data_IF_765938734500
#
_entry.id   IF_765938734500
#
_cell.length_a   1.000
_cell.length_b   1.000
_cell.length_c   1.000
_cell.angle_alpha   90.00
_cell.angle_beta   90.00
_cell.angle_gamma   90.00
#
_symmetry.space_group_name_H-M   'P 1'
#
loop_
_entity.id
_entity.type
_entity.pdbx_description
1 polymer ?
#
# COMPACT_ATOMS: atom_id res chain seq x y z
N UNK A 1 28.95 -19.40 -51.42
CA UNK A 1 28.58 -21.09 -51.49
C UNK A 1 27.90 -21.23 -50.27
N UNK A 2 26.67 -21.62 -50.16
CA UNK A 2 25.48 -21.83 -49.61
C UNK A 2 25.40 -21.30 -47.93
N UNK A 3 24.34 -21.41 -47.95
CA UNK A 3 23.39 -21.37 -46.69
C UNK A 3 22.71 -22.46 -46.68
N UNK A 4 22.96 -23.75 -46.33
CA UNK A 4 22.38 -25.02 -46.70
C UNK A 4 21.13 -24.96 -45.20
N UNK A 5 19.95 -24.78 -44.74
CA UNK A 5 18.78 -25.58 -44.43
C UNK A 5 19.16 -25.41 -42.24
N UNK A 6 17.61 -24.72 -41.71
CA UNK A 6 16.63 -24.90 -41.12
C UNK A 6 15.60 -24.04 -40.98
N UNK A 7 15.04 -24.18 -41.84
CA UNK A 7 13.71 -23.94 -41.97
C UNK A 7 12.98 -25.36 -42.90
N UNK A 8 12.28 -26.04 -41.95
CA UNK A 8 11.35 -27.42 -42.33
C UNK A 8 10.22 -28.01 -41.51
N UNK A 9 9.01 -26.61 -41.61
CA UNK A 9 7.87 -27.11 -41.06
C UNK A 9 6.99 -25.60 -41.40
N UNK A 10 6.56 -25.74 -42.38
CA UNK A 10 5.03 -25.11 -42.83
C UNK A 10 4.52 -26.08 -43.79
N UNK A 11 4.47 -27.03 -44.66
CA UNK A 11 3.64 -27.20 -45.60
C UNK A 11 2.39 -26.28 -45.73
N UNK A 12 2.56 -25.59 -47.43
CA UNK A 12 1.48 -25.10 -47.45
C UNK A 12 0.59 -26.01 -48.79
N UNK A 13 -0.25 -26.81 -48.65
CA UNK A 13 -0.66 -28.03 -49.59
C UNK A 13 -1.02 -26.74 -50.20
N UNK A 14 -0.38 -26.76 -51.67
CA UNK A 14 -1.32 -25.98 -52.96
C UNK A 14 -1.91 -27.03 -53.18
N UNK A 15 -3.04 -26.82 -53.28
CA UNK A 15 -4.49 -27.63 -53.87
C UNK A 15 -4.81 -27.47 -56.08
N UNK A 16 -4.71 -28.37 -56.33
CA UNK A 16 -4.44 -28.46 -57.85
C UNK A 16 -5.40 -27.58 -58.49
N UNK A 17 -5.50 -27.01 -59.83
CA UNK A 17 -6.43 -26.36 -60.34
C UNK A 17 -7.65 -27.60 -61.01
N UNK A 18 -9.04 -27.06 -60.20
CA UNK A 18 -9.84 -27.72 -61.44
C UNK A 18 -10.63 -27.28 -62.11
N UNK A 19 -10.64 -28.24 -63.09
CA UNK A 19 -11.12 -27.86 -64.91
C UNK A 19 -12.48 -26.72 -64.68
N UNK A 20 -12.57 -26.05 -65.51
CA UNK A 20 -13.52 -25.37 -66.08
C UNK A 20 -15.10 -26.36 -66.08
N UNK A 21 -16.02 -25.94 -65.85
CA UNK A 21 -17.23 -26.19 -66.17
C UNK A 21 -17.88 -25.00 -66.45
N UNK A 22 -17.78 -24.62 -67.97
CA UNK A 22 -19.60 -24.08 -68.34
C UNK A 22 -20.58 -24.43 -67.61
N UNK A 23 -21.09 -23.06 -66.81
CA UNK A 23 -22.58 -23.25 -66.93
C UNK A 23 -22.66 -21.34 -66.62
N UNK A 24 -24.10 -21.59 -67.79
CA UNK A 24 -24.23 -19.76 -67.39
C UNK A 24 -25.11 -19.29 -66.03
N UNK A 25 -24.42 -18.97 -65.77
CA UNK A 25 -24.95 -18.46 -64.48
C UNK A 25 -24.01 -17.36 -63.76
N UNK A 26 -23.75 -16.18 -64.53
CA UNK A 26 -23.27 -14.72 -64.16
C UNK A 26 -23.73 -14.45 -62.73
N UNK A 27 -24.83 -14.35 -62.86
CA UNK A 27 -25.57 -13.91 -61.28
C UNK A 27 -24.86 -14.96 -60.36
N UNK A 28 -24.82 -16.31 -60.27
CA UNK A 28 -24.20 -17.19 -59.63
C UNK A 28 -23.27 -16.94 -59.08
N UNK A 29 -22.01 -16.59 -59.61
CA UNK A 29 -20.68 -16.18 -59.79
C UNK A 29 -20.29 -15.05 -58.96
N UNK A 30 -21.31 -13.69 -59.52
CA UNK A 30 -21.41 -12.40 -58.73
C UNK A 30 -21.47 -12.10 -57.53
N UNK A 31 -22.71 -13.19 -57.19
CA UNK A 31 -23.13 -13.33 -55.76
C UNK A 31 -22.29 -14.37 -55.08
N UNK A 32 -21.34 -15.20 -55.25
CA UNK A 32 -20.54 -15.77 -54.62
C UNK A 32 -19.14 -15.19 -54.64
N UNK A 33 -19.06 -13.93 -55.29
CA UNK A 33 -17.91 -12.96 -55.30
C UNK A 33 -18.35 -11.90 -54.20
N UNK A 34 -19.28 -11.36 -54.12
CA UNK A 34 -19.51 -10.45 -53.18
C UNK A 34 -20.08 -11.03 -51.94
N UNK A 35 -20.12 -12.18 -51.63
CA UNK A 35 -20.67 -13.10 -50.26
C UNK A 35 -18.89 -13.17 -50.16
N UNK A 36 -18.07 -13.67 -50.80
CA UNK A 36 -16.65 -13.30 -50.01
C UNK A 36 -16.44 -12.45 -50.04
N UNK A 37 -16.61 -11.61 -50.73
CA UNK A 37 -16.21 -10.33 -50.17
C UNK A 37 -16.63 -9.54 -48.78
N UNK A 38 -18.12 -9.62 -48.78
CA UNK A 38 -18.05 -9.20 -47.29
C UNK A 38 -18.37 -10.21 -46.35
N UNK A 39 -17.52 -11.43 -46.60
CA UNK A 39 -16.87 -12.32 -45.36
C UNK A 39 -15.57 -11.87 -45.27
N UNK A 40 -14.92 -11.41 -46.30
CA UNK A 40 -13.39 -10.87 -45.74
C UNK A 40 -13.69 -9.11 -45.21
N UNK A 41 -14.33 -8.53 -45.64
CA UNK A 41 -14.69 -7.34 -44.95
C UNK A 41 -15.09 -7.37 -43.75
N UNK A 42 -15.96 -8.38 -43.03
CA UNK A 42 -16.98 -8.85 -41.96
C UNK A 42 -15.41 -9.23 -40.44
N UNK A 43 -14.64 -10.04 -41.54
CA UNK A 43 -13.27 -11.03 -40.79
C UNK A 43 -12.18 -9.67 -40.24
N UNK A 44 -12.07 -8.99 -41.36
CA UNK A 44 -11.55 -7.53 -41.09
C UNK A 44 -11.84 -6.36 -40.24
N UNK A 45 -13.13 -6.62 -40.06
CA UNK A 45 -13.59 -5.68 -39.13
C UNK A 45 -13.46 -6.85 -38.11
N UNK A 46 -13.99 -7.51 -37.63
CA UNK A 46 -13.81 -8.66 -36.55
C UNK A 46 -12.47 -8.47 -35.77
N UNK A 47 -11.31 -8.92 -37.03
CA UNK A 47 -9.98 -8.32 -36.13
C UNK A 47 -9.34 -7.39 -36.07
N UNK A 48 -10.32 -6.34 -36.69
CA UNK A 48 -9.21 -4.50 -36.10
C UNK A 48 -10.37 -4.41 -34.54
N UNK A 49 -11.56 -5.19 -34.36
CA UNK A 49 -12.36 -5.31 -33.40
C UNK A 49 -11.79 -5.89 -32.36
N UNK A 50 -10.90 -6.91 -32.02
CA UNK A 50 -9.93 -7.93 -31.99
C UNK A 50 -8.33 -7.20 -31.21
N UNK A 51 -7.86 -6.57 -32.42
CA UNK A 51 -6.52 -5.25 -32.16
C UNK A 51 -7.09 -4.46 -31.71
N UNK A 52 -8.10 -4.06 -31.49
CA UNK A 52 -8.79 -2.97 -30.37
C UNK A 52 -8.82 -3.38 -28.70
N UNK A 53 -9.38 -4.45 -28.77
CA UNK A 53 -10.08 -5.44 -27.52
C UNK A 53 -8.03 -5.98 -26.86
N UNK A 54 -7.25 -6.13 -27.65
CA UNK A 54 -6.17 -6.17 -27.35
C UNK A 54 -5.11 -5.64 -26.97
N UNK A 55 -5.26 -4.25 -27.26
CA UNK A 55 -5.04 -3.02 -27.09
C UNK A 55 -3.77 -2.75 -27.82
N UNK A 56 -3.52 -3.21 -29.39
CA UNK A 56 -2.43 -3.37 -30.59
C UNK A 56 -3.27 -2.25 -31.56
N UNK A 57 -4.03 -1.49 -30.98
CA UNK A 57 -4.34 -0.10 -32.25
C UNK A 57 -4.74 1.09 -31.42
N UNK A 58 -3.88 2.21 -31.77
CA UNK A 58 -4.15 3.52 -31.42
C UNK A 58 -5.34 4.01 -31.89
N UNK A 59 -6.46 4.86 -31.19
CA UNK A 59 -7.27 5.42 -31.74
C UNK A 59 -7.78 7.26 -31.69
N UNK A 60 -8.57 8.15 -31.86
CA UNK A 60 -8.49 9.00 -31.64
C UNK A 60 -9.79 9.13 -31.24
N UNK A 61 -10.13 9.59 -29.51
CA UNK A 61 -11.85 9.64 -29.03
C UNK A 61 -12.33 11.17 -28.91
N UNK A 62 -13.27 11.50 -29.21
CA UNK A 62 -13.94 12.76 -28.13
C UNK A 62 -13.66 12.15 -27.16
N UNK A 63 -12.91 13.56 -26.26
CA UNK A 63 -12.78 13.40 -24.97
C UNK A 63 -13.99 13.49 -24.22
N UNK A 64 -15.29 14.32 -24.89
CA UNK A 64 -16.44 13.99 -24.14
C UNK A 64 -17.29 12.94 -23.64
N UNK A 65 -16.89 11.69 -24.47
CA UNK A 65 -17.28 10.21 -24.59
C UNK A 65 -15.90 9.55 -23.25
N UNK A 66 -15.15 10.13 -22.74
CA UNK A 66 -14.40 9.19 -21.61
C UNK A 66 -14.09 9.87 -20.61
N UNK A 67 -14.65 9.00 -19.45
CA UNK A 67 -14.80 9.70 -18.38
C UNK A 67 -14.10 9.20 -16.92
N UNK A 68 -14.00 9.85 -16.05
CA UNK A 68 -12.53 8.81 -15.10
C UNK A 68 -13.50 7.41 -14.57
N UNK A 69 -12.55 6.92 -14.38
CA UNK A 69 -12.69 5.77 -13.10
C UNK A 69 -13.40 6.17 -12.10
N UNK A 70 -13.66 5.30 -11.22
CA UNK A 70 -14.41 5.23 -10.08
C UNK A 70 -13.16 5.49 -9.12
N UNK A 71 -11.89 4.90 -9.27
CA UNK A 71 -10.57 5.33 -8.52
C UNK A 71 -10.59 6.49 -9.06
N UNK A 72 -10.64 7.34 -8.05
CA UNK A 72 -9.85 8.89 -8.65
C UNK A 72 -8.38 9.00 -8.31
N UNK A 73 -7.75 9.26 -9.23
CA UNK A 73 -6.33 10.00 -9.28
C UNK A 73 -6.18 10.74 -7.92
N UNK A 74 -4.94 10.77 -7.18
CA UNK A 74 -5.08 11.15 -5.92
C UNK A 74 -4.69 12.63 -5.79
N UNK A 75 -4.49 12.95 -6.95
CA UNK A 75 -4.37 14.25 -7.10
C UNK A 75 -4.38 15.41 -8.61
N UNK A 76 -5.39 16.29 -8.65
CA UNK A 76 -5.43 17.19 -9.75
C UNK A 76 -3.45 17.38 -9.88
N UNK A 77 -2.44 16.85 -10.47
CA UNK A 77 -1.41 16.91 -10.77
C UNK A 77 -1.46 18.36 -11.65
N UNK A 78 -0.26 19.03 -11.61
CA UNK A 78 -0.51 20.22 -12.46
C UNK A 78 -0.39 19.83 -14.00
N UNK A 79 -0.88 20.52 -14.64
CA UNK A 79 -0.90 19.98 -16.02
C UNK A 79 -0.60 21.20 -17.11
N UNK A 80 0.51 22.27 -16.30
CA UNK A 80 0.75 23.14 -17.29
C UNK A 80 1.90 23.21 -18.08
N UNK A 81 2.79 22.48 -17.83
CA UNK A 81 4.07 22.01 -18.60
C UNK A 81 3.32 20.93 -19.52
N UNK A 82 2.33 19.75 -19.16
CA UNK A 82 1.93 18.90 -20.38
C UNK A 82 1.42 19.37 -21.43
N UNK A 83 0.22 20.64 -20.61
CA UNK A 83 -0.65 21.21 -21.50
C UNK A 83 0.27 22.15 -22.40
N UNK A 84 1.35 22.89 -22.46
CA UNK A 84 2.41 23.63 -22.85
C UNK A 84 2.84 22.27 -24.11
N UNK A 85 3.12 21.21 -24.33
CA UNK A 85 3.90 20.13 -24.54
C UNK A 85 2.86 20.02 -25.56
N UNK A 86 1.82 19.45 -24.89
CA UNK A 86 0.48 18.95 -25.93
C UNK A 86 0.26 19.58 -26.89
N UNK A 87 0.39 20.84 -26.64
CA UNK A 87 0.37 22.22 -27.59
C UNK A 87 1.03 22.69 -28.46
N UNK A 88 2.04 22.57 -28.63
CA UNK A 88 3.36 22.53 -29.46
C UNK A 88 3.93 20.94 -30.36
N UNK A 89 3.65 19.78 -29.42
CA UNK A 89 4.42 18.91 -29.69
C UNK A 89 3.09 17.76 -30.35
N UNK A 90 1.66 17.98 -30.22
CA UNK A 90 0.93 16.76 -29.78
C UNK A 90 0.53 16.07 -28.63
N UNK A 91 0.03 15.11 -28.75
CA UNK A 91 -0.35 14.00 -27.73
C UNK A 91 0.93 12.39 -28.08
N UNK A 92 2.01 12.63 -27.63
CA UNK A 92 2.98 11.39 -28.25
C UNK A 92 2.64 9.91 -27.79
N UNK A 93 1.81 9.89 -26.09
CA UNK A 93 1.76 9.06 -25.61
C UNK A 93 -0.36 8.83 -25.11
N UNK A 94 -0.48 7.60 -26.34
CA UNK A 94 -1.88 7.48 -25.36
C UNK A 94 -2.68 7.70 -24.63
N UNK A 95 -3.98 7.50 -24.07
CA UNK A 95 -3.87 7.00 -22.53
C UNK A 95 -4.49 5.60 -22.96
N UNK A 96 -4.83 5.06 -21.54
CA UNK A 96 -5.66 3.79 -22.03
C UNK A 96 -7.07 3.88 -20.93
N UNK A 97 -7.71 3.77 -22.00
CA UNK A 97 -9.60 3.56 -21.51
C UNK A 97 -9.93 1.69 -21.54
N UNK A 98 -10.74 1.57 -21.14
CA UNK A 98 -11.87 0.81 -21.19
C UNK A 98 -13.11 1.20 -21.51
N UNK A 99 -14.27 0.00 -22.27
CA UNK A 99 -15.47 0.27 -22.70
C UNK A 99 -16.47 0.98 -21.22
N UNK A 100 -17.12 1.68 -20.80
CA UNK A 100 -17.81 1.88 -19.87
C UNK A 100 -19.26 0.93 -19.61
N UNK A 101 -18.75 0.32 -18.27
CA UNK A 101 -19.62 -0.90 -18.24
C UNK A 101 -21.43 -0.53 -18.10
N UNK A 102 -21.81 0.83 -17.79
CA UNK A 102 -23.36 1.11 -18.04
C UNK A 102 -23.55 1.90 -19.40
N UNK A 103 -22.48 2.43 -19.47
CA UNK A 103 -23.04 3.35 -20.45
C UNK A 103 -22.47 2.88 -21.69
N UNK A 104 -23.10 2.24 -22.83
CA UNK A 104 -22.94 1.94 -24.53
C UNK A 104 -22.10 3.52 -25.27
N UNK A 105 -20.99 3.08 -25.55
CA UNK A 105 -20.20 4.28 -26.49
C UNK A 105 -19.64 4.99 -25.49
N UNK A 106 -19.43 5.23 -24.22
CA UNK A 106 -18.50 5.66 -23.37
C UNK A 106 -17.61 4.69 -23.14
N UNK A 107 -16.39 5.71 -22.43
CA UNK A 107 -15.31 4.88 -22.09
C UNK A 107 -14.91 5.35 -20.79
N UNK A 108 -14.47 4.43 -20.31
CA UNK A 108 -13.37 5.07 -18.73
C UNK A 108 -12.22 4.73 -18.92
N UNK A 109 -11.22 5.74 -18.18
CA UNK A 109 -9.17 5.76 -18.14
C UNK A 109 -9.72 5.21 -17.19
N UNK A 110 -8.15 4.36 -17.52
CA UNK A 110 -7.40 3.21 -16.59
C UNK A 110 -6.40 4.37 -16.32
N UNK A 111 -6.00 4.75 -17.04
CA UNK A 111 -4.16 5.01 -16.71
C UNK A 111 -4.21 6.85 -17.76
N UNK A 112 -3.36 7.80 -17.13
CA UNK A 112 -3.41 8.84 -18.28
C UNK A 112 -4.23 10.15 -17.83
N UNK A 113 -4.59 10.21 -16.53
CA UNK A 113 -5.95 11.15 -16.13
C UNK A 113 -5.47 12.96 -16.55
N UNK A 114 -4.32 12.96 -16.07
CA UNK A 114 -3.69 14.58 -15.71
C UNK A 114 -3.91 14.83 -17.57
N UNK A 115 -3.46 13.85 -18.72
CA UNK A 115 -3.07 14.18 -19.69
C UNK A 115 -4.49 14.21 -20.63
N UNK A 116 -5.74 12.77 -20.12
CA UNK A 116 -7.29 13.66 -20.49
C UNK A 116 -7.57 15.31 -19.95
N UNK A 117 -7.26 15.30 -18.88
CA UNK A 117 -7.26 17.06 -18.54
C UNK A 117 -6.74 18.09 -19.53
N UNK A 118 -5.56 17.66 -19.61
CA UNK A 118 -4.78 18.99 -20.81
C UNK A 118 -5.18 18.56 -22.11
N UNK A 119 -5.78 17.86 -23.01
CA UNK A 119 -6.02 17.25 -23.79
C UNK A 119 -7.80 18.19 -23.91
N UNK A 120 -8.38 17.67 -22.79
CA UNK A 120 -9.31 18.59 -22.79
C UNK A 120 -10.12 19.37 -22.93
N UNK A 121 -8.78 20.57 -22.11
CA UNK A 121 -8.88 22.24 -21.74
C UNK A 121 -7.86 22.57 -23.26
N UNK A 122 -7.84 21.80 -23.88
CA UNK A 122 -7.13 22.27 -25.29
C UNK A 122 -7.92 21.92 -26.35
N UNK A 123 -9.53 21.23 -26.31
CA UNK A 123 -10.36 21.11 -26.93
C UNK A 123 -9.97 19.69 -28.25
N UNK A 124 -8.96 19.36 -28.05
CA UNK A 124 -8.71 18.16 -28.63
C UNK A 124 -9.00 16.60 -28.61
N UNK A 125 -9.11 15.97 -29.43
CA UNK A 125 -9.40 14.29 -29.62
C UNK A 125 -8.19 14.03 -28.96
N UNK A 126 -8.51 12.85 -27.92
CA UNK A 126 -7.32 12.30 -26.88
C UNK A 126 -7.15 10.76 -28.18
N UNK A 127 -5.69 10.59 -28.31
CA UNK A 127 -5.24 9.58 -28.27
C UNK A 127 -5.74 8.40 -27.73
N UNK A 128 -6.12 7.45 -27.75
CA UNK A 128 -6.29 6.38 -26.82
C UNK A 128 -6.44 5.04 -27.22
N UNK A 129 -5.65 3.69 -26.33
CA UNK A 129 -6.00 2.86 -26.63
C UNK A 129 -6.94 1.91 -25.66
N UNK A 130 -8.21 1.58 -26.81
CA UNK A 130 -9.07 1.00 -25.36
C UNK A 130 -8.53 -0.73 -24.99
N UNK A 131 -9.35 -1.18 -24.25
CA UNK A 131 -9.13 -2.90 -23.87
C UNK A 131 -9.77 -3.15 -23.30
N UNK A 132 -10.51 -3.74 -23.35
CA UNK A 132 -11.65 -5.12 -22.50
C UNK A 132 -10.86 -5.19 -20.88
N UNK A 133 -11.53 -4.42 -20.12
CA UNK A 133 -10.99 -4.30 -18.69
C UNK A 133 -11.84 -4.93 -17.28
N UNK A 134 -12.45 -5.74 -16.55
CA UNK A 134 -12.95 -6.08 -15.45
C UNK A 134 -12.56 -4.73 -14.95
N UNK A 135 -13.22 -4.66 -13.40
CA UNK A 135 -13.24 -3.41 -12.72
C UNK A 135 -12.03 -3.90 -11.81
N UNK A 136 -11.63 -5.26 -11.39
CA UNK A 136 -9.95 -5.28 -11.40
C UNK A 136 -9.25 -5.33 -11.80
N UNK A 137 -8.94 -5.84 -13.26
CA UNK A 137 -7.72 -5.57 -14.41
C UNK A 137 -7.98 -3.80 -14.25
N UNK A 138 -8.35 -2.85 -14.03
CA UNK A 138 -8.67 -1.30 -14.29
C UNK A 138 -7.97 -0.75 -13.16
N UNK A 139 -8.38 -1.82 -12.03
CA UNK A 139 -7.75 -0.96 -10.33
C UNK A 139 -5.81 -1.31 -10.96
N UNK A 140 -5.92 -2.59 -11.21
CA UNK A 140 -3.97 -2.90 -11.14
C UNK A 140 -3.86 -2.04 -12.02
N UNK A 141 -4.48 -1.88 -13.32
CA UNK A 141 -3.53 -0.80 -14.51
C UNK A 141 -3.30 0.66 -13.88
N UNK A 142 -4.10 0.70 -13.15
CA UNK A 142 -4.18 2.25 -12.20
C UNK A 142 -3.40 2.69 -11.68
N UNK A 143 -3.30 1.66 -10.90
CA UNK A 143 -2.17 1.16 -9.19
C UNK A 143 -0.71 1.49 -9.48
N UNK A 144 -0.64 0.15 -10.73
CA UNK A 144 0.89 0.20 -11.15
C UNK A 144 1.21 1.75 -12.13
N UNK A 145 0.54 2.32 -12.44
CA UNK A 145 0.55 4.12 -13.31
C UNK A 145 1.19 5.09 -12.12
N UNK A 146 0.36 4.54 -10.85
CA UNK A 146 0.54 5.50 -9.69
C UNK A 146 1.87 5.22 -8.49
N UNK A 147 2.07 3.83 -9.02
CA UNK A 147 2.88 3.39 -8.21
C UNK A 147 4.33 3.96 -8.54
N UNK A 148 4.80 4.00 -9.73
CA UNK A 148 5.74 4.56 -10.75
C UNK A 148 6.27 6.32 -9.83
N UNK A 149 5.28 6.58 -9.29
CA UNK A 149 5.12 8.01 -8.72
C UNK A 149 5.32 7.76 -7.00
N UNK A 150 7.12 7.73 -7.10
CA UNK A 150 6.94 7.47 -5.33
C UNK A 150 7.01 8.52 -4.71
N UNK A 151 5.88 9.12 -4.34
CA UNK A 151 5.67 10.38 -3.31
C UNK A 151 4.97 10.10 -2.16
N UNK A 152 4.45 8.97 -2.05
CA UNK A 152 3.17 8.06 -0.62
C UNK A 152 3.91 8.00 0.52
N UNK A 153 3.63 8.67 1.80
CA UNK A 153 3.88 8.11 2.64
C UNK A 153 3.50 6.86 3.28
N UNK A 154 4.17 6.00 4.32
CA UNK A 154 3.63 4.84 4.54
C UNK A 154 2.23 4.11 4.99
N UNK A 155 1.44 5.42 5.75
CA UNK A 155 0.38 5.88 6.39
C UNK A 155 -0.80 5.95 4.77
N UNK A 156 -0.25 6.27 4.17
CA UNK A 156 -1.38 6.97 2.61
C UNK A 156 -0.84 5.63 1.70
N UNK A 157 -0.19 4.68 1.41
CA UNK A 157 -0.54 3.95 0.99
C UNK A 157 -1.11 3.03 1.72
N UNK A 158 -1.32 2.59 3.17
CA UNK A 158 -1.62 2.02 3.82
C UNK A 158 -3.57 2.00 3.89
N UNK A 159 -3.68 3.51 4.03
CA UNK A 159 -4.95 4.17 3.20
C UNK A 159 -5.57 3.56 2.20
N UNK A 160 -4.68 3.61 1.24
CA UNK A 160 -5.28 3.32 -0.30
C UNK A 160 -5.46 1.72 0.12
N UNK A 161 -4.60 1.32 0.50
CA UNK A 161 -5.06 -0.50 0.43
C UNK A 161 -6.62 -0.52 1.44
N UNK A 162 -6.43 0.05 2.10
CA UNK A 162 -7.80 0.01 3.11
C UNK A 162 -9.36 0.13 2.31
N UNK A 163 -9.27 1.33 1.70
CA UNK A 163 -10.03 1.80 0.59
C UNK A 163 -10.28 0.49 -0.86
N UNK A 164 -9.13 0.39 -0.79
CA UNK A 164 -9.56 -1.09 -1.84
C UNK A 164 -9.60 -1.96 -1.44
N UNK A 165 -9.69 -2.53 0.07
CA UNK A 165 -10.38 -3.67 0.32
C UNK A 165 -11.49 -4.14 0.32
N UNK A 166 -12.33 -2.71 0.34
CA UNK A 166 -13.97 -2.40 0.48
C UNK A 166 -14.55 -3.64 -0.96
N UNK A 167 -13.69 -3.16 -1.66
CA UNK A 167 -14.62 -3.36 -2.76
C UNK A 167 -13.39 -4.96 -3.69
N UNK A 168 -12.27 -4.86 -3.45
CA UNK A 168 -11.59 -5.73 -4.04
C UNK A 168 -10.65 -7.05 -3.12
N UNK A 169 -10.57 -8.04 -3.81
CA UNK A 169 -9.75 -9.45 -3.19
C UNK A 169 -8.20 -8.46 -2.90
N UNK A 170 -7.73 -9.50 -1.85
CA UNK A 170 -6.49 -9.17 -1.13
C UNK A 170 -5.45 -9.32 -2.76
N UNK A 171 -5.91 -9.88 -3.21
CA UNK A 171 -4.88 -10.44 -4.67
C UNK A 171 -4.73 -9.85 -5.67
N UNK A 172 -5.75 -9.20 -6.01
CA UNK A 172 -5.81 -8.10 -6.70
C UNK A 172 -5.26 -6.47 -5.87
N UNK A 173 -5.44 -6.39 -4.70
CA UNK A 173 -4.88 -4.68 -4.27
C UNK A 173 -3.06 -4.99 -4.12
N UNK A 174 -2.35 -5.99 -3.68
CA UNK A 174 -1.02 -6.63 -3.95
C UNK A 174 -1.13 -6.20 -5.13
N UNK A 175 -1.51 -6.79 -6.67
CA UNK A 175 -1.03 -6.88 -7.88
C UNK A 175 -0.96 -4.86 -7.83
N UNK A 176 -2.36 -4.30 -7.36
CA UNK A 176 -2.00 -2.93 -8.20
C UNK A 176 -1.44 -2.06 -7.35
N UNK A 177 -0.69 -2.62 -6.20
CA UNK A 177 -0.05 -1.73 -5.11
C UNK A 177 1.61 -2.59 -5.37
N UNK A 178 1.67 -3.37 -6.38
CA UNK A 178 3.30 -4.54 -6.25
C UNK A 178 4.13 -4.43 -5.24
N UNK A 179 3.29 -5.02 -3.52
CA UNK A 179 3.44 -5.25 -2.99
C UNK A 179 2.74 -6.96 -2.35
N UNK A 180 3.79 -7.31 -1.97
CA UNK A 180 3.85 -8.64 -1.03
C UNK A 180 2.66 -8.84 0.03
N UNK A 181 1.62 -9.77 0.43
CA UNK A 181 0.74 -10.23 1.16
C UNK A 181 1.07 -10.06 2.71
N UNK A 182 2.56 -10.15 3.01
CA UNK A 182 2.60 -9.78 3.84
C UNK A 182 2.68 -7.92 4.64
N UNK A 183 3.27 -7.41 3.42
CA UNK A 183 3.48 -5.98 3.72
C UNK A 183 1.63 -5.57 3.80
N UNK A 184 1.05 -6.13 3.06
CA UNK A 184 -0.81 -6.01 2.82
C UNK A 184 -0.91 -6.01 3.96
N UNK A 185 -0.70 -6.85 4.53
CA UNK A 185 -1.53 -7.46 5.92
C UNK A 185 -1.36 -6.15 7.43
N UNK A 186 0.12 -5.88 6.92
CA UNK A 186 1.02 -5.23 7.62
C UNK A 186 -0.03 -3.78 7.77
N UNK A 187 0.23 -3.63 6.69
CA UNK A 187 -0.46 -2.07 6.38
C UNK A 187 -1.84 -1.94 6.44
N UNK A 188 -2.85 -3.05 6.60
CA UNK A 188 -4.12 -3.10 6.70
C UNK A 188 -4.67 -2.99 8.31
N UNK A 189 -3.27 -3.97 9.35
CA UNK A 189 -3.44 -3.82 10.82
C UNK A 189 -3.22 -2.68 11.77
N UNK A 190 -2.30 -2.17 11.03
CA UNK A 190 -1.94 -0.60 11.21
C UNK A 190 -3.31 0.11 10.89
N UNK A 191 -3.74 0.53 9.93
CA UNK A 191 -5.04 1.61 9.82
C UNK A 191 -6.39 1.01 10.14
N UNK A 192 -6.67 -0.29 10.60
CA UNK A 192 -7.43 -1.19 11.24
C UNK A 192 -7.81 -0.65 12.95
N UNK A 193 -6.04 -0.45 13.70
CA UNK A 193 -6.46 -0.10 14.74
C UNK A 193 -6.16 0.69 14.98
N UNK A 194 -6.00 2.17 14.38
CA UNK A 194 -5.90 3.70 14.69
C UNK A 194 -7.36 3.91 14.05
N UNK A 195 -8.21 4.69 14.47
CA UNK A 195 -9.03 5.79 14.62
C UNK A 195 -8.71 6.27 12.79
N UNK A 196 -9.80 6.49 12.00
CA UNK A 196 -9.22 7.07 11.54
C UNK A 196 -9.31 8.38 10.93
N UNK A 197 -10.13 9.28 11.92
CA UNK A 197 -10.03 10.87 12.22
C UNK A 197 -8.98 11.24 12.97
N UNK A 198 -8.13 10.03 13.83
CA UNK A 198 -6.47 10.13 14.04
C UNK A 198 -5.74 10.61 13.18
N UNK A 199 -5.60 9.32 12.74
CA UNK A 199 -5.06 9.39 11.04
C UNK A 199 -4.93 10.96 10.21
N UNK A 200 -6.21 10.96 10.37
CA UNK A 200 -6.42 12.55 9.53
C UNK A 200 -5.65 13.92 10.31
N UNK A 201 -6.11 13.80 11.75
CA UNK A 201 -5.56 14.64 12.75
C UNK A 201 -3.65 14.72 12.45
N UNK A 202 -2.95 13.47 12.25
CA UNK A 202 -1.94 13.50 12.45
C UNK A 202 -1.03 14.13 10.75
N UNK A 203 -1.93 13.59 9.78
CA UNK A 203 -1.68 13.75 8.72
C UNK A 203 -1.07 12.88 7.76
N UNK A 204 0.04 13.12 6.76
CA UNK A 204 0.79 12.05 5.73
C UNK A 204 2.02 11.54 7.05
N UNK A 205 2.36 12.55 7.48
CA UNK A 205 3.63 12.18 8.59
C UNK A 205 4.77 11.50 7.28
N UNK A 206 5.17 12.56 6.50
CA UNK A 206 6.55 11.55 5.76
C UNK A 206 7.58 11.24 6.22
N UNK A 207 8.10 10.07 5.70
CA UNK A 207 9.40 9.12 6.52
C UNK A 207 9.04 8.22 8.09
N UNK A 208 7.91 8.87 8.34
CA UNK A 208 7.23 8.16 9.75
C UNK A 208 7.18 6.69 8.84
N UNK A 209 7.88 5.50 9.27
CA UNK A 209 7.88 3.96 8.50
C UNK A 209 6.77 3.32 9.42
N UNK A 210 6.27 2.07 8.93
CA UNK A 210 5.83 1.00 9.86
C UNK A 210 5.89 1.07 11.36
N UNK A 211 7.14 0.73 11.74
CA UNK A 211 7.18 0.72 13.04
C UNK A 211 6.75 1.63 14.15
N UNK A 212 6.88 2.99 13.59
CA UNK A 212 6.45 3.86 14.29
C UNK A 212 5.14 3.62 14.51
N UNK A 213 4.16 3.38 13.46
CA UNK A 213 2.47 3.49 13.36
C UNK A 213 2.38 2.18 14.20
N UNK A 214 2.93 0.94 13.84
CA UNK A 214 2.50 0.00 14.63
C UNK A 214 2.34 0.64 16.46
N UNK A 215 3.52 1.09 16.83
CA UNK A 215 3.93 1.61 18.22
C UNK A 215 2.67 2.85 18.43
N UNK A 216 2.50 3.33 17.42
CA UNK A 216 1.40 4.29 17.91
C UNK A 216 0.04 3.30 18.49
N UNK A 217 -0.25 2.41 17.36
CA UNK A 217 -1.61 1.72 17.48
C UNK A 217 -1.36 0.52 18.55
N UNK A 218 -0.13 0.18 19.19
CA UNK A 218 -0.49 -0.55 20.05
C UNK A 218 -0.38 0.11 21.89
N UNK A 219 -0.24 1.64 22.04
CA UNK A 219 0.01 2.59 22.58
C UNK A 219 -1.28 3.60 22.99
N UNK A 220 -2.49 3.50 21.58
CA UNK A 220 -3.95 4.44 21.42
C UNK A 220 -4.52 4.08 22.44
N UNK A 221 -4.70 2.46 22.97
CA UNK A 221 -6.03 1.53 23.84
C UNK A 221 -5.36 1.56 25.01
N UNK A 222 -4.00 1.71 25.33
CA UNK A 222 -3.54 1.70 26.95
C UNK A 222 -4.12 2.75 28.33
N UNK A 223 -4.27 3.84 27.80
CA UNK A 223 -3.77 4.60 28.55
C UNK A 223 -5.39 5.55 28.50
N UNK A 224 -6.53 5.35 29.55
CA UNK A 224 -8.16 5.49 29.20
C UNK A 224 -7.91 6.77 29.49
N UNK A 225 -7.01 7.53 30.67
CA UNK A 225 -6.59 9.18 31.00
C UNK A 225 -6.10 9.82 29.74
N UNK A 226 -5.30 9.55 28.53
CA UNK A 226 -4.78 9.92 27.94
C UNK A 226 -5.88 10.00 26.45
N UNK A 227 -6.50 10.64 25.94
CA UNK A 227 -7.29 10.64 24.65
C UNK A 227 -6.65 11.27 23.51
N UNK A 228 -5.67 9.65 22.99
CA UNK A 228 -4.86 10.64 21.47
C UNK A 228 -5.58 11.84 21.15
N UNK A 229 -6.45 11.50 20.28
CA UNK A 229 -7.28 12.26 19.59
C UNK A 229 -7.23 14.10 20.05
N UNK A 230 -7.71 14.15 21.42
CA UNK A 230 -7.33 15.25 21.80
C UNK A 230 -6.31 15.66 21.95
N UNK A 231 -5.53 15.12 22.18
CA UNK A 231 -3.65 15.94 22.00
C UNK A 231 -3.59 15.83 20.97
N UNK A 232 -3.59 15.00 19.44
CA UNK A 232 -3.60 15.76 18.33
C UNK A 232 -4.09 16.80 17.28
N UNK A 233 -5.59 17.19 17.95
CA UNK A 233 -6.03 18.58 17.73
C UNK A 233 -5.46 19.84 18.63
N UNK A 234 -4.74 19.70 19.63
CA UNK A 234 -4.36 21.06 20.23
C UNK A 234 -3.33 21.42 18.85
N UNK A 235 -4.16 23.00 19.03
CA UNK A 235 -3.46 24.30 18.36
C UNK A 235 -1.90 24.12 18.34
N UNK A 236 -1.33 23.83 19.20
CA UNK A 236 0.62 23.88 19.06
C UNK A 236 0.53 22.24 18.01
N UNK A 237 -0.07 21.37 18.33
CA UNK A 237 0.51 20.22 17.43
C UNK A 237 -0.29 21.00 16.17
N UNK A 238 -0.94 21.12 16.00
CA UNK A 238 -1.19 21.80 14.59
C UNK A 238 -0.79 22.14 13.81
N UNK A 239 0.47 23.16 14.45
CA UNK A 239 1.09 24.06 14.17
C UNK A 239 2.52 23.22 13.31
N UNK A 240 2.42 22.19 13.98
CA UNK A 240 3.37 21.73 12.97
C UNK A 240 3.62 20.73 12.45
N UNK A 241 4.27 20.59 11.43
CA UNK A 241 4.68 19.47 9.95
C UNK A 241 3.41 18.55 10.37
N UNK A 242 3.32 17.66 9.78
CA UNK A 242 2.82 16.38 10.51
C UNK A 242 3.68 14.93 10.71
N UNK A 243 5.22 15.17 10.58
CA UNK A 243 6.09 13.98 10.63
C UNK A 243 6.14 14.68 12.54
N UNK A 244 6.42 15.85 12.78
CA UNK A 244 6.55 16.62 14.25
C UNK A 244 5.79 16.31 15.16
N UNK A 245 4.40 16.22 14.69
CA UNK A 245 3.05 16.15 15.37
C UNK A 245 3.43 14.38 15.51
N UNK A 246 3.26 13.63 14.54
CA UNK A 246 3.40 12.30 14.78
C UNK A 246 4.53 11.98 15.85
N UNK A 247 5.89 12.52 15.74
CA UNK A 247 6.24 12.23 16.87
C UNK A 247 5.70 12.94 18.17
N UNK A 248 5.66 13.53 18.27
CA UNK A 248 5.29 14.43 19.67
C UNK A 248 3.79 13.67 20.46
N UNK A 249 2.93 13.24 19.43
CA UNK A 249 1.84 12.43 19.93
C UNK A 249 2.93 11.19 20.79
N UNK A 250 3.04 10.31 19.52
CA UNK A 250 3.59 9.24 19.99
C UNK A 250 4.39 9.64 21.86
N UNK A 251 5.17 10.50 21.73
CA UNK A 251 6.12 10.92 22.90
C UNK A 251 4.88 11.10 23.72
N UNK A 252 3.72 12.13 24.06
CA UNK A 252 2.68 11.99 24.95
C UNK A 252 1.97 11.06 25.53
N UNK A 253 1.94 9.95 24.71
CA UNK A 253 1.41 8.72 24.79
C UNK A 253 2.31 7.89 25.60
N UNK A 254 3.41 7.81 24.93
CA UNK A 254 4.59 6.83 25.70
C UNK A 254 4.20 6.93 27.17
N UNK A 255 3.93 5.82 27.76
CA UNK A 255 3.84 5.88 29.34
C UNK A 255 5.03 6.28 30.08
N UNK A 256 5.29 7.40 30.79
CA UNK A 256 6.40 8.00 31.49
C UNK A 256 7.46 6.63 31.88
N UNK A 257 8.55 6.97 31.61
CA UNK A 257 9.86 5.48 32.22
C UNK A 257 9.86 6.29 33.72
N UNK A 258 9.44 5.44 34.74
CA UNK A 258 9.76 5.46 35.71
C UNK A 258 11.59 5.51 36.16
N UNK A 259 11.77 6.15 35.99
CA UNK A 259 12.80 5.98 36.64
C UNK A 259 12.91 5.34 37.57
N UNK A 260 13.67 3.92 37.73
CA UNK A 260 13.89 3.29 39.03
C UNK A 260 15.22 3.66 39.41
N UNK A 261 15.05 3.98 40.83
CA UNK A 261 15.92 4.76 41.34
C UNK A 261 17.11 4.13 41.19
N UNK A 262 18.88 5.06 41.26
CA UNK A 262 19.92 4.32 40.97
C UNK A 262 19.98 3.09 42.40
N UNK A 263 20.47 1.89 41.72
CA UNK A 263 20.68 1.16 42.97
C UNK A 263 21.13 1.61 44.61
N UNK A 264 20.90 1.41 45.05
CA UNK A 264 21.31 2.07 46.67
C UNK A 264 22.51 0.37 46.97
N UNK A 265 23.75 1.63 47.03
CA UNK A 265 24.57 0.99 47.57
C UNK A 265 25.13 0.53 48.38
N UNK A 266 24.95 -1.24 48.79
CA UNK A 266 24.84 -1.84 50.31
C UNK A 266 26.80 -1.67 50.57
N UNK A 267 26.82 -1.24 51.67
CA UNK A 267 28.15 -1.09 51.94
C UNK A 267 28.58 -1.36 53.75
N UNK A 268 29.63 -1.59 54.56
CA UNK A 268 29.46 -1.90 55.74
C UNK A 268 29.92 -0.65 56.57
N UNK A 269 29.96 -0.41 57.69
CA UNK A 269 30.21 0.86 58.41
C UNK A 269 31.89 1.30 57.86
N UNK A 270 32.39 0.39 57.83
CA UNK A 270 34.18 0.63 57.50
C UNK A 270 34.07 0.72 55.70
N UNK A 271 33.05 1.13 55.07
CA UNK A 271 33.14 1.38 53.79
C UNK A 271 33.28 0.31 52.53
N UNK A 272 33.64 -0.88 53.11
CA UNK A 272 33.45 -2.65 51.99
C UNK A 272 32.49 -2.54 51.66
N UNK A 273 32.20 -1.76 50.04
CA UNK A 273 31.24 -2.69 49.55
C UNK A 273 30.61 -4.13 49.42
N UNK A 274 29.28 -4.33 49.59
CA UNK A 274 28.83 -5.76 49.47
C UNK A 274 28.27 -5.87 48.37
N UNK A 275 27.65 -4.82 47.86
CA UNK A 275 27.01 -4.73 46.44
C UNK A 275 25.88 -3.88 46.26
N UNK A 276 24.49 -4.05 45.59
CA UNK A 276 23.50 -3.20 45.81
C UNK A 276 22.25 -3.66 46.05
N UNK A 277 21.41 -2.80 46.36
CA UNK A 277 20.09 -2.93 46.53
C UNK A 277 19.07 -2.27 45.71
N UNK A 278 17.97 -2.63 45.39
CA UNK A 278 17.10 -2.14 44.10
C UNK A 278 15.98 -2.65 45.24
N UNK A 279 15.17 -1.71 45.45
CA UNK A 279 13.66 -1.19 46.20
C UNK A 279 12.88 -1.54 44.92
N UNK A 280 11.23 -1.84 44.93
CA UNK A 280 10.11 -1.72 44.28
C UNK A 280 9.48 -2.07 45.45
N UNK A 281 8.06 -1.31 44.90
CA UNK A 281 7.01 -1.07 45.51
C UNK A 281 6.47 -2.38 45.51
N UNK A 282 6.65 -3.51 45.38
CA UNK A 282 6.01 -5.01 44.76
C UNK A 282 7.74 -6.45 45.60
N UNK A 283 8.91 -5.63 45.36
CA UNK A 283 10.07 -6.43 45.32
C UNK A 283 11.56 -5.70 45.65
N UNK A 284 11.86 -6.51 46.78
CA UNK A 284 13.29 -6.03 47.51
C UNK A 284 14.29 -6.75 46.46
N UNK A 285 15.14 -6.44 45.83
CA UNK A 285 16.47 -7.38 45.28
C UNK A 285 17.98 -6.66 45.78
N UNK A 286 17.99 -7.68 46.35
CA UNK A 286 19.53 -7.54 47.33
C UNK A 286 21.10 -8.27 46.17
N UNK A 287 21.66 -7.48 45.95
CA UNK A 287 22.33 -8.20 44.52
C UNK A 287 23.99 -8.22 45.55
N UNK A 288 24.49 -9.04 45.30
CA UNK A 288 25.83 -9.01 46.49
C UNK A 288 27.00 -9.59 45.57
N UNK A 289 28.06 -8.85 45.61
CA UNK A 289 29.17 -9.23 44.95
C UNK A 289 29.94 -10.50 45.78
N UNK A 290 30.21 -11.41 45.19
CA UNK A 290 30.32 -13.02 45.08
C UNK A 290 31.85 -12.96 45.87
N UNK A 291 32.81 -11.88 45.15
CA UNK A 291 34.34 -11.93 45.85
C UNK A 291 34.19 -11.18 47.32
N UNK A 292 33.43 -10.52 47.72
CA UNK A 292 33.43 -9.45 49.16
C UNK A 292 32.17 -10.23 50.23
N UNK A 293 31.53 -10.39 49.58
CA UNK A 293 30.23 -11.40 50.17
C UNK A 293 30.29 -12.43 50.17
N UNK A 294 30.41 -13.06 49.37
CA UNK A 294 30.32 -14.60 49.12
C UNK A 294 30.01 -15.57 50.65
N UNK A 295 30.55 -15.26 51.56
CA UNK A 295 30.53 -16.42 52.59
C UNK A 295 28.84 -16.01 53.33
N UNK A 296 28.73 -14.57 53.46
CA UNK A 296 27.27 -14.46 53.90
C UNK A 296 26.31 -14.16 53.09
N UNK A 297 26.61 -14.23 51.62
CA UNK A 297 25.34 -14.68 50.78
C UNK A 297 25.12 -15.73 51.33
N UNK A 298 26.31 -16.99 51.12
CA UNK A 298 25.73 -18.36 51.50
C UNK A 298 25.00 -19.00 53.06
N UNK A 299 25.17 -18.05 53.85
CA UNK A 299 24.85 -17.46 55.42
C UNK A 299 23.18 -17.34 54.86
N UNK A 300 23.17 -16.00 54.09
CA UNK A 300 21.92 -15.18 53.85
C UNK A 300 20.85 -16.84 53.45
N UNK A 301 21.20 -17.42 52.21
CA UNK A 301 20.65 -18.38 51.53
C UNK A 301 20.24 -18.94 52.33
N UNK A 302 20.96 -20.02 53.13
CA UNK A 302 20.39 -21.09 54.41
C UNK A 302 19.95 -21.10 55.36
N UNK A 303 19.95 -19.74 55.74
CA UNK A 303 19.40 -19.07 56.80
C UNK A 303 17.76 -17.78 56.71
N UNK A 304 17.75 -17.29 55.42
CA UNK A 304 16.70 -16.67 55.30
C UNK A 304 15.57 -17.17 55.73
N UNK A 305 15.09 -17.97 55.58
CA UNK A 305 13.97 -18.52 56.56
C UNK A 305 13.61 -18.28 57.86
N UNK A 306 14.69 -19.23 58.22
CA UNK A 306 14.88 -18.79 60.10
C UNK A 306 14.52 -17.72 60.55
N UNK A 307 15.49 -16.49 59.42
CA UNK A 307 15.62 -15.37 59.99
C UNK A 307 14.32 -14.33 59.81
N UNK A 308 13.84 -14.99 58.67
CA UNK A 308 12.51 -13.98 58.51
C UNK A 308 11.02 -14.79 59.84
N UNK A 309 11.45 -15.77 60.01
CA UNK A 309 10.27 -16.21 61.42
C UNK A 309 10.92 -15.65 62.67
N UNK A 310 12.05 -15.32 63.38
CA UNK A 310 12.33 -14.81 64.34
C UNK A 310 12.38 -13.31 64.19
N UNK A 311 12.42 -12.99 63.33
CA UNK A 311 12.32 -11.64 62.79
C UNK A 311 10.55 -10.72 63.08
N UNK A 312 9.66 -11.63 62.86
CA UNK A 312 8.25 -12.02 62.81
C UNK A 312 7.83 -12.39 64.15
N UNK A 313 8.48 -13.04 64.99
CA UNK A 313 8.25 -13.69 66.28
C UNK A 313 8.39 -12.48 67.23
N UNK A 314 9.73 -11.11 66.95
CA UNK A 314 10.37 -11.01 67.80
C UNK A 314 9.27 -8.95 67.57
N UNK A 315 8.66 -9.16 66.38
CA UNK A 315 7.75 -7.76 65.78
C UNK A 315 6.42 -8.17 66.54
N UNK A 316 5.51 -9.61 66.64
CA UNK A 316 4.14 -9.92 67.30
C UNK A 316 4.42 -9.39 69.02
N UNK A 317 5.67 -9.87 69.50
CA UNK A 317 5.50 -10.12 70.93
C UNK A 317 5.72 -8.50 71.40
N UNK A 318 6.11 -7.27 70.34
CA UNK A 318 6.19 -5.84 70.74
C UNK A 318 4.62 -5.36 70.17
N UNK A 319 3.57 -6.16 70.28
CA UNK A 319 2.81 -5.18 70.07
C UNK A 319 1.54 -5.81 70.90
N UNK A 320 1.98 -6.59 71.73
CA UNK A 320 1.12 -6.99 72.62
C UNK A 320 1.31 -7.06 74.08
N UNK A 321 2.70 -6.00 73.97
CA UNK A 321 2.97 -5.20 75.19
C UNK A 321 2.69 -3.61 75.29
#
# INVERSE_FOLDING_TARGET
MSRKNLLNLIQVDADMPVKAATSDNKLVGQVASTMREEKARQARADDIERRLAEGLAVIDLDTALVEPSFVRDRMPGDIDGLLSSIREQGQQVPILVRPHPEKPGHYQVAFGHRRLRAIQELGLQVKAVIRALTDEELVIAQGQENNEREDLSYIEKSRFAQRLKERFPREVITSAMSIDKAELSRMLSVVEAIPADLIDAIGPAPGIGRRSWQELADLIHKDEKKNPMDLARLDEMQSMTSQDRFKALLTAIKPRRVVRGLPEVLSTSSGQRLGHVKLSKSKIEITLDRKEAGEFASFLLNDAVALFEERRAKSIGKEEA
#
